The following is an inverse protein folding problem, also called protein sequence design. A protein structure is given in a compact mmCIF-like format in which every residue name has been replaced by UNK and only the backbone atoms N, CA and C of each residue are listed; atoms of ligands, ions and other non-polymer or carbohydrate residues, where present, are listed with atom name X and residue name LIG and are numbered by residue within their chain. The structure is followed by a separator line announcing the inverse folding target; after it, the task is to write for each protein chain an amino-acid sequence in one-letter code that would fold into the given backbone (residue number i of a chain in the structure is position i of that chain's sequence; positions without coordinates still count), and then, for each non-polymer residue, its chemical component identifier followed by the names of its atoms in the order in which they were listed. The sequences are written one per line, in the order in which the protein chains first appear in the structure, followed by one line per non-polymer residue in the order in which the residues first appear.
data_IF_549684881504
#
_entry.id   IF_549684881504
#
_cell.length_a   1.000
_cell.length_b   1.000
_cell.length_c   1.000
_cell.angle_alpha   90.00
_cell.angle_beta   90.00
_cell.angle_gamma   90.00
#
_symmetry.space_group_name_H-M   'P 1'
#
loop_
_entity.id
_entity.type
_entity.pdbx_description
1 polymer ?
#
# COMPACT_ATOMS: atom_id res chain seq x y z
N UNK A 1 -0.59 -17.52 -22.85
CA UNK A 1 -1.68 -16.48 -21.72
C UNK A 1 -0.45 -16.53 -20.76
N UNK A 2 -0.17 -15.15 -20.99
CA UNK A 2 0.13 -14.50 -19.43
C UNK A 2 -0.28 -13.76 -18.41
N UNK A 3 0.00 -15.49 -17.60
CA UNK A 3 -0.14 -15.78 -16.28
C UNK A 3 0.53 -14.42 -15.28
N UNK A 4 0.53 -13.32 -15.67
CA UNK A 4 1.28 -12.44 -14.77
C UNK A 4 0.23 -10.68 -14.92
N UNK A 5 0.18 -10.13 -13.95
CA UNK A 5 -0.53 -9.12 -13.57
C UNK A 5 0.25 -8.26 -13.16
N UNK A 6 0.21 -6.98 -13.78
CA UNK A 6 0.47 -5.14 -12.99
C UNK A 6 0.25 -4.76 -12.33
N UNK A 7 0.46 -4.30 -10.92
CA UNK A 7 -0.22 -3.49 -9.76
C UNK A 7 0.99 -2.36 -9.24
N UNK A 8 0.21 -1.86 -9.19
CA UNK A 8 0.74 -0.49 -8.43
C UNK A 8 0.85 -0.60 -7.11
N UNK A 9 2.38 -0.55 -6.42
CA UNK A 9 2.10 -0.19 -5.01
C UNK A 9 0.90 0.78 -3.92
N UNK A 10 0.79 -0.18 -2.92
CA UNK A 10 -0.29 0.42 -1.95
C UNK A 10 0.22 0.79 -0.37
N UNK A 11 -0.58 1.28 0.25
CA UNK A 11 -0.39 1.41 1.96
C UNK A 11 -1.80 0.50 2.66
N UNK A 12 -1.66 -0.57 2.44
CA UNK A 12 -2.95 -1.54 3.05
C UNK A 12 -3.64 -1.57 2.41
N UNK A 13 -3.41 -2.28 1.16
CA UNK A 13 -4.72 -1.89 -0.17
C UNK A 13 -6.19 -2.52 0.14
N UNK A 14 -6.87 -2.39 -0.15
CA UNK A 14 -8.13 -2.65 -0.55
C UNK A 14 -8.59 -4.23 -1.07
N UNK A 15 -9.43 -4.85 -0.45
CA UNK A 15 -9.14 -6.45 -0.49
C UNK A 15 -9.52 -6.92 -1.96
N UNK A 16 -9.79 -5.90 -3.18
CA UNK A 16 -9.48 -6.43 -4.50
C UNK A 16 -8.12 -6.23 -5.11
N UNK A 17 -7.38 -5.70 -4.32
CA UNK A 17 -5.79 -5.83 -4.45
C UNK A 17 -5.00 -7.07 -4.29
N UNK A 18 -5.89 -7.85 -3.10
CA UNK A 18 -5.35 -9.15 -2.52
C UNK A 18 -5.91 -10.53 -3.56
N UNK A 19 -6.90 -9.98 -3.98
CA UNK A 19 -7.73 -10.67 -4.78
C UNK A 19 -6.94 -11.16 -6.09
N UNK A 20 -6.36 -10.18 -6.85
CA UNK A 20 -5.16 -10.43 -8.30
C UNK A 20 -4.10 -10.91 -7.15
N UNK A 21 -3.78 -10.80 -5.96
CA UNK A 21 -2.52 -11.59 -5.69
C UNK A 21 -2.83 -12.67 -5.74
N UNK A 22 -3.89 -12.99 -5.41
CA UNK A 22 -3.77 -14.35 -5.35
C UNK A 22 -4.35 -15.22 -6.87
N UNK A 23 -5.02 -14.73 -7.17
CA UNK A 23 -5.37 -14.93 -8.85
C UNK A 23 -4.44 -15.06 -9.92
N UNK A 24 -2.90 -14.50 -9.30
CA UNK A 24 -1.94 -14.54 -10.57
C UNK A 24 -0.73 -15.15 -9.72
N UNK A 25 0.13 -15.78 -10.23
CA UNK A 25 1.40 -16.29 -9.67
C UNK A 25 2.45 -15.91 -9.61
N UNK A 26 2.26 -15.13 -10.82
CA UNK A 26 3.49 -13.55 -10.33
C UNK A 26 2.98 -12.01 -11.20
N UNK A 27 3.31 -11.33 -9.83
CA UNK A 27 3.04 -9.94 -9.82
C UNK A 27 3.97 -8.99 -9.95
N UNK A 28 3.84 -8.16 -10.86
CA UNK A 28 4.48 -7.31 -11.24
C UNK A 28 4.54 -6.05 -10.24
N UNK A 29 5.31 -5.40 -9.51
CA UNK A 29 4.93 -4.08 -8.75
C UNK A 29 5.20 -2.47 -9.18
N UNK A 30 4.45 -2.14 -10.18
CA UNK A 30 5.51 -0.77 -11.15
C UNK A 30 5.61 0.20 -9.84
N UNK A 31 6.73 0.28 -10.15
CA UNK A 31 7.70 1.71 -9.22
C UNK A 31 8.30 2.74 -10.03
N UNK A 32 7.87 2.57 -11.53
CA UNK A 32 8.57 3.69 -12.38
C UNK A 32 7.29 4.83 -12.40
N UNK A 33 5.78 4.44 -12.18
CA UNK A 33 4.73 5.33 -12.47
C UNK A 33 5.00 7.10 -11.54
N UNK A 34 4.48 7.56 -12.30
CA UNK A 34 4.00 8.93 -11.44
C UNK A 34 3.22 8.97 -10.19
N UNK A 35 3.93 9.28 -9.04
CA UNK A 35 3.89 9.50 -7.60
C UNK A 35 2.61 10.37 -7.69
N UNK A 36 1.22 10.14 -6.83
CA UNK A 36 0.32 11.28 -7.15
C UNK A 36 0.11 10.96 -5.38
N UNK A 37 -0.07 11.99 -4.76
CA UNK A 37 -0.48 12.39 -3.19
C UNK A 37 -2.23 11.62 -3.17
N UNK A 38 -2.75 11.46 -1.92
CA UNK A 38 -4.03 11.22 -1.83
C UNK A 38 -4.52 10.00 -2.35
N UNK A 39 -3.83 9.36 -2.77
CA UNK A 39 -4.01 8.03 -3.71
C UNK A 39 -3.51 6.70 -2.50
N UNK A 40 -4.09 5.36 -2.91
CA UNK A 40 -3.61 4.28 -2.08
C UNK A 40 -2.29 4.08 -1.78
N UNK A 41 -1.41 4.87 -2.91
CA UNK A 41 -0.19 4.58 -2.80
C UNK A 41 0.11 4.96 -1.51
N UNK A 42 -0.23 6.28 -1.04
CA UNK A 42 0.28 6.79 0.89
C UNK A 42 -0.75 6.56 1.69
N UNK A 43 -2.32 6.56 1.53
CA UNK A 43 -3.00 6.22 1.95
C UNK A 43 -4.34 5.18 1.93
N UNK A 44 -4.35 4.60 3.33
CA UNK A 44 -5.64 3.37 3.69
C UNK A 44 -6.47 3.98 4.49
N UNK A 45 -7.76 3.34 4.32
CA UNK A 45 -8.93 3.76 5.04
C UNK A 45 -8.96 3.03 5.92
N UNK A 46 -9.58 2.97 7.08
CA UNK A 46 -9.68 1.66 8.31
C UNK A 46 -11.46 2.23 8.56
N UNK A 47 -11.56 1.07 9.19
CA UNK A 47 -12.91 1.22 10.21
C UNK A 47 -12.86 1.75 11.17
N UNK A 48 -13.12 2.98 11.37
CA UNK A 48 -13.00 3.22 13.44
C UNK A 48 -14.46 3.45 14.12
N UNK A 49 -14.40 3.19 15.27
CA UNK A 49 -15.40 3.70 15.75
C UNK A 49 -16.30 4.84 15.19
N UNK A 50 -16.24 5.86 14.92
CA UNK A 50 -16.60 6.97 14.29
C UNK A 50 -17.11 6.52 12.33
N UNK A 51 -16.52 5.79 12.25
CA UNK A 51 -16.92 5.45 10.73
C UNK A 51 -15.41 5.44 10.11
N UNK A 52 -15.27 5.62 9.03
CA UNK A 52 -13.87 5.56 7.70
C UNK A 52 -13.20 6.74 8.12
N UNK A 53 -12.12 6.02 8.45
CA UNK A 53 -10.37 6.82 9.01
C UNK A 53 -9.56 6.83 8.31
N UNK A 54 -9.61 7.59 7.49
CA UNK A 54 -8.14 7.73 6.70
C UNK A 54 -7.08 8.13 7.15
N UNK A 55 -5.78 7.18 6.63
CA UNK A 55 -4.38 7.66 7.33
C UNK A 55 -3.56 7.49 6.13
N UNK A 56 -3.11 8.35 6.00
CA UNK A 56 -2.00 9.51 5.56
C UNK A 56 -0.75 8.98 5.48
N UNK A 57 -0.19 8.12 4.92
CA UNK A 57 2.07 8.91 5.04
C UNK A 57 2.47 9.87 4.61
N UNK A 58 3.14 10.60 5.10
CA UNK A 58 3.57 11.99 4.79
C UNK A 58 5.02 11.49 3.99
N UNK A 59 5.13 12.28 2.80
CA UNK A 59 6.06 12.47 1.77
C UNK A 59 6.94 13.63 1.91
N UNK A 60 8.36 13.67 1.55
CA UNK A 60 8.53 14.62 1.27
C UNK A 60 8.52 15.08 0.04
N UNK A 61 8.64 16.67 -0.17
CA UNK A 61 8.73 17.48 -1.00
C UNK A 61 10.07 16.86 -1.96
N UNK A 62 9.02 16.76 -3.31
CA UNK A 62 10.13 16.06 -4.33
C UNK A 62 9.95 17.76 -5.56
N UNK A 63 11.53 18.64 -5.80
CA UNK A 63 11.66 19.65 -6.57
C UNK A 63 11.09 18.72 -7.80
N UNK A 64 11.35 18.14 -8.27
CA UNK A 64 10.53 17.53 -9.32
C UNK A 64 9.44 17.01 -9.15
N UNK A 65 8.52 17.52 -10.63
CA UNK A 65 7.17 18.02 -10.93
C UNK A 65 6.50 16.21 -11.18
N UNK A 66 7.92 15.10 -11.30
CA UNK A 66 7.35 14.16 -11.60
C UNK A 66 7.87 13.10 -10.72
N UNK A 67 8.43 13.20 -9.26
CA UNK A 67 8.28 12.03 -8.97
C UNK A 67 8.16 10.98 -9.48
N UNK A 68 8.71 9.68 -9.38
CA UNK A 68 8.35 8.31 -9.58
C UNK A 68 8.25 7.40 -8.44
N UNK A 69 7.21 6.49 -8.33
CA UNK A 69 6.85 5.74 -6.63
C UNK A 69 8.35 5.75 -6.20
N UNK A 70 9.20 4.63 -7.05
CA UNK A 70 10.13 4.48 -6.04
C UNK A 70 11.58 5.35 -6.05
N UNK A 71 11.15 6.66 -6.00
CA UNK A 71 11.88 7.48 -5.36
C UNK A 71 11.17 8.48 -4.06
N UNK A 72 9.90 8.29 -4.05
CA UNK A 72 9.32 8.74 -3.06
C UNK A 72 9.89 8.39 -1.95
N UNK A 73 10.09 9.41 -0.83
CA UNK A 73 10.92 9.52 0.28
C UNK A 73 9.49 9.69 1.29
N UNK A 74 9.91 8.69 2.43
CA UNK A 74 8.59 8.96 4.03
C UNK A 74 9.20 10.24 4.57
N UNK A 75 8.47 11.02 4.73
CA UNK A 75 8.71 11.90 5.81
C UNK A 75 8.58 11.80 7.65
N UNK A 76 9.03 12.22 8.38
CA UNK A 76 8.76 12.09 10.03
C UNK A 76 7.72 12.77 9.94
N UNK A 77 7.33 13.48 9.20
CA UNK A 77 6.52 14.59 10.28
C UNK A 77 5.02 14.27 10.86
N UNK A 78 5.11 15.00 11.35
CA UNK A 78 3.83 14.88 12.29
C UNK A 78 3.56 13.50 13.25
N UNK A 79 4.25 12.83 13.55
CA UNK A 79 4.83 11.42 14.12
C UNK A 79 3.67 10.66 13.71
N UNK A 80 3.90 9.91 12.14
CA UNK A 80 2.96 9.89 11.72
C UNK A 80 2.46 7.93 12.31
N UNK A 81 4.19 7.83 12.38
CA UNK A 81 3.71 6.20 12.70
C UNK A 81 3.17 5.83 13.98
N UNK A 82 3.51 7.11 14.88
CA UNK A 82 2.65 6.72 16.10
C UNK A 82 1.36 6.76 16.09
N UNK A 83 0.67 7.50 15.50
CA UNK A 83 -0.83 8.31 14.80
C UNK A 83 -1.12 7.27 14.54
N UNK A 84 -1.04 6.03 12.95
CA UNK A 84 -1.10 5.42 12.97
C UNK A 84 -1.49 4.17 13.49
N UNK A 85 0.11 3.78 14.18
CA UNK A 85 -0.65 2.84 15.38
C UNK A 85 -1.91 2.81 16.31
N UNK A 86 -1.59 4.00 17.13
CA UNK A 86 -2.64 3.82 17.92
C UNK A 86 -4.44 4.24 17.36
N UNK A 87 -4.29 4.38 15.94
CA UNK A 87 -5.31 4.09 14.78
C UNK A 87 -5.85 2.89 15.35
N UNK A 88 -4.87 1.86 14.45
CA UNK A 88 -5.33 0.70 14.41
C UNK A 88 -5.68 -0.19 16.13
N UNK A 89 -4.94 0.10 16.87
CA UNK A 89 -5.31 -0.17 18.18
C UNK A 89 -6.44 0.23 18.83
N UNK A 90 -6.90 1.43 17.55
CA UNK A 90 -8.18 1.48 18.97
C UNK A 90 -9.22 1.38 17.43
N UNK A 91 -8.98 0.80 16.72
CA UNK A 91 -10.16 0.10 16.04
C UNK A 91 -9.70 -1.12 15.94
N UNK A 92 -9.42 -2.10 16.30
CA UNK A 92 -9.15 -3.76 16.09
C UNK A 92 -8.77 -4.34 17.27
N UNK A 93 -8.49 -3.35 18.56
CA UNK A 93 -7.45 -3.87 19.80
C UNK A 93 -8.73 -5.11 20.47
N UNK A 94 -9.91 -5.17 20.02
CA UNK A 94 -10.81 -6.01 20.29
C UNK A 94 -11.83 -6.86 19.27
N UNK A 95 -10.78 -7.19 18.68
CA UNK A 95 -10.81 -7.74 17.33
C UNK A 95 -10.60 -9.14 17.62
N UNK A 96 -10.74 -10.50 17.14
CA UNK A 96 -10.23 -11.67 16.95
C UNK A 96 -8.67 -11.81 16.49
N UNK A 97 -7.80 -12.37 17.59
CA UNK A 97 -6.80 -12.79 17.18
C UNK A 97 -5.39 -11.21 17.01
N UNK A 98 -6.26 -10.06 17.30
CA UNK A 98 -5.53 -8.70 17.37
C UNK A 98 -4.06 -8.94 18.27
N UNK A 99 -4.17 -9.62 19.15
CA UNK A 99 -2.76 -9.79 20.09
C UNK A 99 -1.93 -10.60 19.33
N UNK A 100 -2.41 -11.39 18.39
CA UNK A 100 -1.73 -12.73 17.59
C UNK A 100 -0.63 -11.90 16.65
N UNK A 101 -1.30 -10.90 16.09
CA UNK A 101 -0.45 -10.18 15.17
C UNK A 101 0.14 -8.94 15.17
N UNK A 102 -0.32 -8.08 16.47
CA UNK A 102 -0.08 -6.69 17.03
C UNK A 102 1.68 -6.56 17.04
N UNK A 103 2.39 -7.96 17.48
CA UNK A 103 3.77 -7.27 17.74
C UNK A 103 4.36 -6.95 16.46
N UNK A 104 4.47 -8.11 15.80
CA UNK A 104 4.81 -8.23 14.08
C UNK A 104 4.71 -6.75 13.32
N UNK A 105 3.25 -6.49 13.61
CA UNK A 105 2.68 -5.41 13.06
C UNK A 105 2.83 -4.18 13.05
N UNK A 106 3.36 -3.83 14.54
CA UNK A 106 3.82 -2.77 15.25
C UNK A 106 5.21 -2.34 14.60
N UNK A 107 6.03 -3.61 14.22
CA UNK A 107 7.38 -2.96 13.94
C UNK A 107 7.71 -2.34 12.65
N UNK A 108 6.63 -2.28 11.59
CA UNK A 108 6.52 -1.92 10.59
C UNK A 108 6.32 -0.04 10.91
N UNK A 109 6.02 0.16 12.44
CA UNK A 109 5.94 1.83 12.83
C UNK A 109 7.38 2.41 13.63
N UNK A 110 7.86 1.49 13.89
CA UNK A 110 8.99 1.26 14.52
C UNK A 110 9.96 1.65 14.09
N UNK A 111 10.09 1.09 13.05
CA UNK A 111 11.10 1.14 11.77
C UNK A 111 11.13 2.36 11.23
N UNK A 112 12.16 3.24 10.62
CA UNK A 112 12.20 3.99 9.76
C UNK A 112 12.32 3.43 8.82
N UNK A 113 11.33 3.16 7.62
CA UNK A 113 11.65 3.52 6.04
C UNK A 113 11.81 4.19 5.26
N UNK A 114 13.14 4.48 4.82
CA UNK A 114 13.24 5.84 3.81
C UNK A 114 12.75 6.12 2.41
N UNK A 115 12.34 4.79 1.80
CA UNK A 115 11.58 4.88 0.91
C UNK A 115 9.82 4.15 0.93
N UNK A 116 9.20 5.06 0.56
CA UNK A 116 7.31 4.62 0.47
C UNK A 116 7.28 3.37 -0.16
N UNK A 117 7.93 2.88 -1.89
CA UNK A 117 7.69 1.72 -2.14
C UNK A 117 7.79 0.65 -1.64
N UNK A 118 9.66 0.40 -0.57
CA UNK A 118 10.20 -0.41 0.54
C UNK A 118 9.16 -0.93 1.22
N UNK A 119 8.65 0.22 2.21
CA UNK A 119 7.66 -0.06 3.15
C UNK A 119 6.21 -0.53 2.52
N UNK A 120 5.70 -0.16 1.31
CA UNK A 120 4.70 -1.02 0.95
C UNK A 120 4.88 -2.55 0.45
N UNK A 121 5.59 -2.45 -0.14
CA UNK A 121 6.34 -3.86 -0.31
C UNK A 121 6.17 -4.65 0.56
N UNK A 122 7.10 -4.94 1.59
CA UNK A 122 7.45 -5.01 2.90
C UNK A 122 6.15 -5.33 3.15
N UNK A 123 5.61 -4.38 3.70
CA UNK A 123 4.14 -4.43 4.27
C UNK A 123 3.09 -5.34 3.79
N UNK A 124 2.86 -5.32 2.75
CA UNK A 124 2.37 -6.17 1.65
C UNK A 124 2.40 -7.77 1.60
N UNK A 125 3.70 -7.88 1.69
CA UNK A 125 4.20 -9.40 1.53
C UNK A 125 4.00 -9.55 3.51
N UNK A 126 4.00 -9.10 4.25
CA UNK A 126 3.84 -9.02 5.68
C UNK A 126 2.02 -9.70 6.07
N UNK A 127 1.48 -9.13 4.96
CA UNK A 127 -0.09 -8.93 5.27
C UNK A 127 -0.62 -10.39 4.26
N UNK A 128 0.45 -11.02 3.07
CA UNK A 128 0.12 -12.00 2.48
C UNK A 128 0.08 -13.21 3.12
N UNK A 129 1.31 -13.40 4.11
CA UNK A 129 2.06 -14.45 4.74
C UNK A 129 1.04 -14.75 5.94
N UNK A 130 0.08 -13.39 6.62
CA UNK A 130 -0.81 -13.63 7.56
C UNK A 130 -2.86 -14.41 6.96
N UNK A 131 -2.26 -14.17 5.75
CA UNK A 131 -3.16 -14.83 5.13
C UNK A 131 -3.55 -16.35 4.16
N UNK A 132 -1.94 -16.51 4.77
CA UNK A 132 -1.72 -17.90 3.67
C UNK A 132 -1.22 -17.41 2.13
N UNK A 133 -0.89 -16.66 2.06
CA UNK A 133 -0.59 -16.07 0.24
C UNK A 133 0.74 -16.11 0.21
N UNK A 134 1.73 -16.69 -0.39
CA UNK A 134 3.09 -16.42 -1.19
C UNK A 134 3.23 -15.81 -2.42
N UNK A 135 2.80 -14.98 -2.53
CA UNK A 135 2.98 -14.52 -4.40
C UNK A 135 4.40 -14.03 -4.53
N UNK A 136 4.71 -14.44 -5.48
CA UNK A 136 5.80 -13.56 -6.32
C UNK A 136 5.93 -12.07 -6.69
N UNK A 137 6.27 -10.78 -5.65
CA UNK A 137 6.15 -10.08 -5.84
C UNK A 137 7.71 -9.40 -6.59
N UNK A 138 7.39 -8.66 -7.93
CA UNK A 138 8.38 -8.06 -8.66
C UNK A 138 8.46 -6.90 -9.16
N UNK A 139 9.26 -6.22 -8.38
CA UNK A 139 9.49 -4.53 -8.71
C UNK A 139 9.61 -4.74 -10.31
N UNK A 140 9.15 -3.36 -11.41
CA UNK A 140 9.23 -3.22 -12.35
C UNK A 140 10.63 -2.63 -12.86
N UNK A 141 11.37 -2.47 -13.72
CA UNK A 141 12.50 -2.43 -14.12
C UNK A 141 12.87 -1.16 -15.22
N UNK A 142 11.48 -1.15 -16.07
CA UNK A 142 10.92 -0.08 -16.50
C UNK A 142 9.67 0.45 -16.65
N UNK A 143 9.14 1.71 -16.96
CA UNK A 143 8.00 1.73 -16.71
C UNK A 143 6.91 1.34 -17.56
N UNK A 144 5.93 1.16 -17.27
CA UNK A 144 5.24 0.02 -18.35
C UNK A 144 3.83 0.78 -18.60
N UNK A 145 3.52 1.30 -19.84
CA UNK A 145 2.33 1.96 -20.36
C UNK A 145 0.73 1.45 -20.43
N UNK A 146 0.01 1.76 -19.91
CA UNK A 146 -0.99 0.50 -19.62
C UNK A 146 -1.76 0.41 -21.11
N UNK A 147 -1.21 1.04 -22.43
CA UNK A 147 -1.63 0.39 -23.47
C UNK A 147 -0.89 -1.05 -24.02
N UNK A 148 0.22 -0.90 -23.33
CA UNK A 148 1.15 -2.15 -23.58
C UNK A 148 0.83 -3.11 -22.79
N UNK A 149 -0.30 -3.04 -21.90
CA UNK A 149 -0.48 -3.78 -20.68
C UNK A 149 -1.41 -4.21 -20.57
N UNK A 150 -1.87 -5.36 -21.21
CA UNK A 150 -3.42 -5.62 -21.26
C UNK A 150 -3.71 -6.30 -19.32
N UNK A 151 -2.89 -6.44 -19.35
CA UNK A 151 -3.30 -7.07 -17.68
C UNK A 151 -2.78 -5.65 -16.21
N UNK A 152 -2.51 -4.53 -16.91
CA UNK A 152 -2.78 -3.34 -15.90
C UNK A 152 -4.70 -3.30 -15.06
N UNK A 153 -4.35 -3.92 -13.95
CA UNK A 153 -5.39 -3.99 -13.47
C UNK A 153 -6.01 -3.04 -12.32
N UNK A 154 -5.19 -2.28 -12.76
CA UNK A 154 -5.06 -1.63 -11.04
C UNK A 154 -4.73 0.15 -11.59
N UNK A 155 -5.78 0.79 -11.47
CA UNK A 155 -5.50 2.39 -11.55
C UNK A 155 -6.45 2.43 -9.81
N UNK A 156 -5.51 3.00 -8.64
CA UNK A 156 -6.42 3.14 -7.71
C UNK A 156 -7.23 3.99 -7.93
N UNK A 157 -8.24 4.04 -7.41
CA UNK A 157 -9.19 4.99 -7.56
C UNK A 157 -8.90 5.71 -6.30
N UNK A 158 -8.73 7.43 -6.47
CA UNK A 158 -8.18 8.46 -5.22
C UNK A 158 -9.71 7.86 -4.13
N UNK A 159 -9.90 8.29 -2.83
CA UNK A 159 -11.21 7.94 -2.25
C UNK A 159 -12.61 9.03 -2.13
N UNK A 160 -11.36 10.09 -3.35
CA UNK A 160 -12.67 10.73 -3.60
C UNK A 160 -13.47 10.65 -4.82
N UNK A 161 -12.94 9.66 -5.29
CA UNK A 161 -13.72 8.49 -6.79
C UNK A 161 -14.75 7.71 -6.42
N UNK A 162 -14.36 6.61 -4.95
CA UNK A 162 -15.29 6.43 -4.00
C UNK A 162 -16.55 6.74 -3.54
N UNK A 163 -16.77 7.96 -3.48
CA UNK A 163 -17.77 8.76 -3.00
C UNK A 163 -19.00 9.61 -4.16
N UNK A 164 -18.16 8.80 -5.43
CA UNK A 164 -19.58 9.45 -6.13
C UNK A 164 -20.15 8.22 -6.68
N UNK A 165 -19.88 6.87 -6.27
CA UNK A 165 -21.00 5.86 -7.01
C UNK A 165 -21.59 5.92 -5.98
#
# INVERSE_FOLDING_TARGET
MKNEVILGSAYLAPVEYYTKLFAYPSVRVECYDHYMKQTYRNRCVIASADGPLALTIPTEKSDDLKCVMKDVRISDHGNWRHVHWNAFVAAYKHSPFFDYYADEFHRFFEQKYEFLFDFNLELCEWVCRQIDMEPRLIPTEEYMPEVECACLLYTSPSPRDMRRS
#
